data_IF_687360782185
#
_entry.id   IF_687360782185
#
_cell.length_a   1.000
_cell.length_b   1.000
_cell.length_c   1.000
_cell.angle_alpha   90.00
_cell.angle_beta   90.00
_cell.angle_gamma   90.00
#
_symmetry.space_group_name_H-M   'P 1'
#
loop_
_entity.id
_entity.type
_entity.pdbx_description
1 polymer ?
#
# COMPACT_ATOMS: atom_id res chain seq x y z
N UNK A 1 -21.11 4.45 15.40
CA UNK A 1 -20.53 5.64 14.55
C UNK A 1 -19.36 6.32 15.16
N UNK A 2 -19.18 6.08 16.59
CA UNK A 2 -18.52 6.65 17.02
C UNK A 2 -17.14 5.90 17.37
N UNK A 3 -17.05 4.38 17.09
CA UNK A 3 -15.80 3.78 16.85
C UNK A 3 -15.28 4.03 15.09
N UNK A 4 -16.06 4.51 14.64
CA UNK A 4 -15.63 4.58 13.29
C UNK A 4 -14.67 5.66 13.21
N UNK A 5 -15.36 6.51 13.78
CA UNK A 5 -14.89 7.95 13.30
C UNK A 5 -13.21 7.65 14.37
N UNK A 6 -13.43 7.08 15.75
CA UNK A 6 -12.15 6.78 15.95
C UNK A 6 -11.14 6.19 15.20
N UNK A 7 -11.48 5.11 15.02
CA UNK A 7 -10.86 4.61 13.96
C UNK A 7 -9.98 4.90 12.42
N UNK A 8 -10.96 5.90 12.19
CA UNK A 8 -10.55 6.91 11.04
C UNK A 8 -9.21 7.72 11.32
N UNK A 9 -9.51 8.54 12.39
CA UNK A 9 -8.60 9.20 13.02
C UNK A 9 -7.02 8.53 13.04
N UNK A 10 -7.25 7.66 14.01
CA UNK A 10 -5.88 7.19 13.91
C UNK A 10 -5.05 6.09 12.80
N UNK A 11 -6.39 6.05 11.50
CA UNK A 11 -5.87 6.00 10.47
C UNK A 11 -5.44 7.33 9.74
N UNK A 12 -6.25 8.21 9.72
CA UNK A 12 -5.31 9.76 9.56
C UNK A 12 -4.35 10.07 10.42
N UNK A 13 -4.21 9.91 10.95
CA UNK A 13 -2.89 9.96 12.02
C UNK A 13 -1.96 9.30 12.00
N UNK A 14 -1.74 8.55 11.19
CA UNK A 14 -0.75 7.37 10.55
C UNK A 14 0.07 8.03 8.97
N UNK A 15 -1.59 8.68 8.31
CA UNK A 15 -1.19 9.18 7.01
C UNK A 15 -0.50 10.55 7.03
N UNK A 16 -0.37 11.51 8.05
CA UNK A 16 0.06 12.67 8.62
C UNK A 16 1.52 12.53 8.99
N UNK A 17 1.86 11.41 9.44
CA UNK A 17 3.12 10.78 10.11
C UNK A 17 3.98 10.04 8.61
N UNK A 18 2.93 9.36 7.67
CA UNK A 18 3.71 8.71 6.13
C UNK A 18 3.91 10.06 5.32
N UNK A 19 3.50 11.54 5.70
CA UNK A 19 3.92 12.29 4.92
C UNK A 19 5.00 13.19 5.11
N UNK A 20 5.57 12.90 6.26
CA UNK A 20 7.19 13.69 6.63
C UNK A 20 8.02 12.62 6.11
N UNK A 21 7.83 11.60 5.76
CA UNK A 21 8.87 10.32 4.97
C UNK A 21 8.72 10.11 3.51
N UNK A 22 7.23 10.15 3.14
CA UNK A 22 7.34 10.05 2.02
C UNK A 22 7.81 11.31 1.03
N UNK A 23 7.63 12.48 1.43
CA UNK A 23 8.03 13.71 -0.08
C UNK A 23 9.64 13.43 0.34
N UNK A 24 10.77 13.31 1.64
CA UNK A 24 12.06 13.11 1.41
C UNK A 24 12.46 12.01 0.81
N UNK A 25 11.38 10.93 0.70
CA UNK A 25 12.30 9.35 -0.02
C UNK A 25 11.83 9.60 -1.36
N UNK A 26 10.43 10.43 -1.97
CA UNK A 26 10.78 11.16 -2.94
C UNK A 26 11.82 11.97 -3.76
N UNK A 27 11.82 12.94 -2.63
CA UNK A 27 13.17 14.16 -3.19
C UNK A 27 14.28 12.97 -3.45
N UNK A 28 14.97 12.10 -2.78
CA UNK A 28 16.12 10.97 -2.72
C UNK A 28 16.17 10.08 -3.91
N UNK A 29 14.69 9.54 -4.57
CA UNK A 29 14.30 8.80 -5.64
C UNK A 29 14.67 9.83 -6.92
N UNK A 30 13.85 10.77 -7.05
CA UNK A 30 14.29 11.76 -7.70
C UNK A 30 15.73 12.08 -7.65
N UNK A 31 16.29 12.64 -7.14
CA UNK A 31 17.42 12.67 -7.30
C UNK A 31 18.57 11.72 -7.88
N UNK A 32 18.13 10.61 -7.00
CA UNK A 32 19.09 9.52 -7.79
C UNK A 32 18.97 9.03 -9.32
N UNK A 33 18.04 9.23 -9.75
CA UNK A 33 17.60 8.08 -11.27
C UNK A 33 16.89 9.76 -12.11
N UNK A 34 17.30 11.09 -11.34
CA UNK A 34 16.90 12.06 -12.74
C UNK A 34 18.08 12.86 -12.69
N UNK A 35 18.44 13.49 -14.32
CA UNK A 35 19.54 14.22 -13.87
C UNK A 35 19.24 15.66 -13.12
N UNK A 36 20.74 16.50 -12.86
CA UNK A 36 20.28 17.99 -12.05
C UNK A 36 19.48 18.73 -13.42
N UNK A 37 19.99 18.53 -14.19
CA UNK A 37 18.95 19.26 -15.45
C UNK A 37 17.36 19.53 -15.34
N UNK A 38 16.69 18.10 -14.68
CA UNK A 38 15.81 17.48 -14.70
C UNK A 38 14.88 18.04 -13.02
N UNK A 39 15.75 17.62 -12.38
CA UNK A 39 15.18 18.38 -11.13
C UNK A 39 16.60 18.00 -10.08
N UNK A 40 17.34 19.33 -9.21
CA UNK A 40 17.59 19.79 -8.88
C UNK A 40 16.59 20.05 -7.32
N UNK A 41 17.50 19.22 -6.04
CA UNK A 41 16.45 19.49 -4.59
C UNK A 41 16.89 20.34 -4.11
N UNK A 42 17.58 21.35 -4.48
CA UNK A 42 18.00 23.28 -4.37
C UNK A 42 17.35 24.32 -5.06
N UNK A 43 16.12 23.56 -6.15
CA UNK A 43 15.70 24.78 -6.70
C UNK A 43 14.36 24.45 -6.56
N UNK A 44 13.59 24.17 -5.35
CA UNK A 44 12.20 23.59 -5.29
C UNK A 44 11.32 24.67 -5.68
N UNK A 45 9.84 24.48 -5.76
CA UNK A 45 8.91 25.14 -5.97
C UNK A 45 8.27 26.22 -4.46
N UNK A 46 8.86 25.10 -3.30
CA UNK A 46 8.36 25.43 -2.09
C UNK A 46 9.80 25.27 -1.13
N UNK A 47 9.55 25.51 -0.13
CA UNK A 47 10.48 25.39 1.00
C UNK A 47 9.95 23.10 1.58
N UNK A 48 11.00 22.60 2.02
CA UNK A 48 11.12 20.84 2.38
C UNK A 48 9.85 21.18 3.27
N UNK A 49 9.97 21.94 4.47
CA UNK A 49 8.82 21.80 5.15
C UNK A 49 7.19 22.09 5.01
N UNK A 50 7.39 22.96 3.75
CA UNK A 50 5.88 22.91 3.68
C UNK A 50 5.10 22.02 2.71
N UNK A 51 6.00 21.54 1.54
CA UNK A 51 5.90 20.50 0.73
C UNK A 51 5.66 19.27 1.93
N UNK A 52 6.11 18.88 2.63
CA UNK A 52 6.08 18.42 3.75
C UNK A 52 4.42 18.11 4.72
N UNK A 53 4.65 19.22 4.96
CA UNK A 53 3.15 20.05 5.59
C UNK A 53 1.67 19.86 4.45
N UNK A 54 2.02 20.11 3.34
CA UNK A 54 0.74 20.34 2.51
C UNK A 54 0.30 18.83 1.84
N UNK A 55 1.67 18.00 1.59
CA UNK A 55 1.44 16.51 1.92
C UNK A 55 0.93 15.57 2.95
N UNK A 56 1.45 15.94 4.14
CA UNK A 56 1.03 15.36 5.21
C UNK A 56 -0.93 15.57 5.40
N UNK A 57 -1.02 17.09 5.25
CA UNK A 57 -2.52 17.40 5.60
C UNK A 57 -3.19 16.24 4.39
N UNK A 58 -2.75 16.41 2.75
CA UNK A 58 -3.74 15.76 2.16
C UNK A 58 -3.66 14.46 2.21
N UNK A 59 -2.62 13.62 2.55
CA UNK A 59 -3.09 12.34 3.08
C UNK A 59 -3.68 12.23 4.05
N UNK A 60 -3.67 12.89 5.50
CA UNK A 60 -4.48 12.89 6.39
C UNK A 60 -5.95 12.86 6.31
N UNK A 61 -6.30 14.19 5.22
CA UNK A 61 -7.56 14.12 4.58
C UNK A 61 -8.07 12.75 3.84
N UNK A 62 -7.74 12.65 3.25
CA UNK A 62 -8.06 11.41 2.29
C UNK A 62 -7.82 10.31 2.71
N UNK A 63 -7.19 9.96 3.36
CA UNK A 63 -7.11 8.76 4.40
C UNK A 63 -8.37 8.89 5.22
N UNK A 64 -8.63 9.90 6.13
CA UNK A 64 -9.91 9.98 6.70
C UNK A 64 -11.08 9.87 5.91
N UNK A 65 -11.22 10.35 5.13
CA UNK A 65 -12.44 10.00 4.02
C UNK A 65 -12.92 8.57 3.47
N UNK A 66 -11.64 8.31 3.23
CA UNK A 66 -11.62 6.72 2.65
C UNK A 66 -11.42 5.82 3.90
N UNK A 67 -11.11 5.52 4.57
CA UNK A 67 -11.41 5.21 6.16
C UNK A 67 -13.21 5.06 6.59
N UNK A 68 -13.38 6.18 6.78
CA UNK A 68 -15.00 6.27 7.30
C UNK A 68 -15.98 5.56 6.11
N UNK A 69 -15.68 5.76 5.13
CA UNK A 69 -16.54 5.38 3.68
C UNK A 69 -16.19 3.65 3.74
N UNK A 70 -15.03 3.65 3.66
CA UNK A 70 -14.39 2.00 3.75
C UNK A 70 -15.02 1.33 4.46
N UNK A 71 -14.64 2.04 5.87
CA UNK A 71 -15.40 0.86 7.06
C UNK A 71 -16.79 1.06 7.25
N UNK A 72 -17.81 1.80 6.63
CA UNK A 72 -18.98 2.14 6.38
C UNK A 72 -19.24 0.57 5.58
N UNK A 73 -18.82 0.46 4.61
CA UNK A 73 -19.18 0.04 3.30
C UNK A 73 -18.26 -2.03 3.47
N UNK A 74 -17.27 -1.92 3.78
CA UNK A 74 -16.64 -2.78 4.81
C UNK A 74 -17.82 -3.27 5.49
N UNK A 75 -18.11 -3.25 6.52
CA UNK A 75 -19.37 -3.61 7.35
C UNK A 75 -20.72 -4.21 6.50
N UNK A 76 -20.82 -3.54 5.77
CA UNK A 76 -22.41 -3.95 4.40
C UNK A 76 -21.71 -5.32 3.61
N UNK A 77 -20.81 -5.53 3.73
CA UNK A 77 -20.30 -6.43 3.23
C UNK A 77 -19.07 -7.77 3.82
N UNK A 78 -19.67 -8.01 4.95
CA UNK A 78 -18.46 -8.82 6.20
C UNK A 78 -17.44 -8.96 5.91
N UNK A 79 -16.49 -7.71 5.27
CA UNK A 79 -15.16 -7.55 5.89
C UNK A 79 -15.07 -6.86 6.72
N UNK A 80 -13.49 -7.25 7.56
CA UNK A 80 -13.64 -7.03 9.33
C UNK A 80 -12.53 -5.82 9.37
N UNK A 81 -12.16 -5.77 10.64
CA UNK A 81 -11.50 -4.72 11.16
C UNK A 81 -11.00 -5.24 12.85
N UNK A 82 -10.85 -6.61 12.66
CA UNK A 82 -11.37 -7.37 13.90
C UNK A 82 -10.25 -6.62 15.43
N UNK A 83 -8.67 -6.29 14.63
CA UNK A 83 -8.18 -5.34 16.09
C UNK A 83 -8.01 -4.14 16.30
N UNK A 84 -8.64 -3.23 14.91
CA UNK A 84 -9.24 -1.90 15.27
C UNK A 84 -10.39 -1.77 15.89
N UNK A 85 -11.17 -2.47 15.36
CA UNK A 85 -12.97 -3.12 16.64
C UNK A 85 -12.19 -2.96 18.01
N UNK A 86 -11.35 -4.25 18.38
CA UNK A 86 -10.77 -4.22 19.28
C UNK A 86 -10.50 -3.25 20.37
N UNK A 87 -9.42 -1.90 19.76
CA UNK A 87 -8.79 -1.36 20.11
C UNK A 87 -9.96 0.10 20.52
N UNK A 88 -10.63 -0.28 19.57
CA UNK A 88 -11.53 1.21 20.10
C UNK A 88 -12.34 1.21 20.86
N UNK A 89 -13.03 -0.33 20.73
CA UNK A 89 -14.80 -0.38 21.21
C UNK A 89 -14.35 -1.32 22.76
N UNK A 90 -14.60 -0.56 24.00
CA UNK A 90 -14.27 -1.06 25.35
C UNK A 90 -14.60 -2.41 25.45
N UNK A 91 -16.46 -2.56 24.59
CA UNK A 91 -16.97 -3.95 24.62
C UNK A 91 -16.42 -5.00 24.20
N UNK A 92 -15.45 -4.87 23.36
CA UNK A 92 -14.61 -5.95 22.50
C UNK A 92 -13.36 -6.56 22.58
N UNK A 93 -12.62 -7.82 22.61
CA UNK A 93 -11.29 -7.90 22.72
C UNK A 93 -10.93 -7.94 21.94
N UNK A 94 -9.38 -7.14 21.88
CA UNK A 94 -9.00 -7.46 20.63
C UNK A 94 -8.66 -8.73 19.95
N UNK A 95 -8.73 -8.90 19.22
CA UNK A 95 -8.48 -10.66 18.83
C UNK A 95 -7.50 -10.57 17.27
N UNK A 96 -6.12 -11.55 17.74
CA UNK A 96 -5.41 -11.83 16.94
C UNK A 96 -5.20 -13.17 16.72
N UNK A 97 -5.27 -13.94 15.63
CA UNK A 97 -4.75 -14.50 15.33
C UNK A 97 -3.13 -14.99 15.30
N UNK A 98 -2.39 -15.90 15.97
CA UNK A 98 -1.05 -15.86 16.16
C UNK A 98 -1.01 -16.10 14.31
N UNK A 99 -1.56 -17.30 14.53
CA UNK A 99 -1.43 -18.24 13.06
C UNK A 99 -2.02 -17.49 11.69
N UNK A 100 -2.37 -16.47 11.62
CA UNK A 100 -2.51 -15.67 10.49
C UNK A 100 -1.52 -14.47 10.45
N UNK A 101 -1.29 -14.08 11.58
CA UNK A 101 -0.13 -12.75 12.24
C UNK A 101 0.81 -14.08 10.97
N UNK A 102 1.68 -15.01 11.60
CA UNK A 102 2.74 -15.80 11.11
C UNK A 102 2.46 -15.44 9.65
N UNK A 103 1.05 -15.92 9.08
CA UNK A 103 1.28 -16.09 7.41
C UNK A 103 0.99 -14.66 6.92
N UNK A 104 0.63 -13.63 7.21
CA UNK A 104 0.83 -12.01 7.05
C UNK A 104 2.50 -11.98 7.12
N UNK A 105 3.46 -11.84 7.86
CA UNK A 105 4.48 -11.86 8.10
C UNK A 105 5.22 -12.56 6.97
N UNK A 106 5.29 -13.99 6.67
CA UNK A 106 5.75 -14.94 6.16
C UNK A 106 5.20 -14.41 4.66
N UNK A 107 4.22 -13.94 4.39
CA UNK A 107 4.21 -13.82 2.74
C UNK A 107 4.72 -12.17 2.56
N UNK A 108 4.75 -11.14 3.42
CA UNK A 108 5.73 -10.17 3.29
C UNK A 108 6.50 -10.15 3.40
N UNK A 109 7.66 -11.20 3.97
CA UNK A 109 8.85 -11.22 3.80
C UNK A 109 9.02 -11.73 2.16
N UNK A 110 7.98 -12.85 1.91
CA UNK A 110 8.26 -13.44 0.49
C UNK A 110 8.29 -11.95 -0.60
N UNK A 111 7.24 -11.48 -0.15
CA UNK A 111 6.67 -9.99 -1.59
C UNK A 111 8.20 -9.39 -1.23
N UNK A 112 8.52 -8.82 -0.32
CA UNK A 112 10.15 -8.44 -0.36
C UNK A 112 11.33 -9.05 -1.01
N UNK A 113 11.40 -10.47 -0.99
CA UNK A 113 12.02 -10.56 -1.69
C UNK A 113 12.17 -11.28 -2.87
N UNK A 114 10.39 -11.45 -3.57
CA UNK A 114 10.39 -11.59 -4.69
C UNK A 114 10.64 -10.11 -5.44
N UNK A 115 10.44 -9.10 -5.17
CA UNK A 115 10.88 -7.57 -5.60
C UNK A 115 11.53 -7.51 -5.71
N UNK A 116 13.24 -7.56 -4.65
CA UNK A 116 15.03 -7.47 -4.74
C UNK A 116 15.15 -8.74 -5.52
N UNK A 117 15.02 -9.88 -5.38
CA UNK A 117 15.04 -11.00 -6.40
C UNK A 117 14.67 -10.35 -7.81
N UNK A 118 13.52 -10.64 -8.58
CA UNK A 118 13.24 -9.79 -9.30
C UNK A 118 14.38 -8.75 -10.29
N UNK A 119 14.29 -7.69 -9.70
CA UNK A 119 15.05 -6.70 -10.13
C UNK A 119 16.32 -7.14 -9.79
N UNK A 120 17.06 -7.44 -9.25
CA UNK A 120 18.80 -7.92 -9.09
C UNK A 120 18.66 -9.31 -10.48
N UNK A 121 18.12 -10.54 -10.08
CA UNK A 121 18.29 -11.31 -10.95
C UNK A 121 17.83 -10.91 -12.74
N UNK A 122 16.79 -10.13 -12.89
CA UNK A 122 16.26 -10.17 -14.23
C UNK A 122 15.89 -8.15 -14.48
N UNK A 123 15.30 -7.38 -14.18
CA UNK A 123 15.17 -6.53 -14.53
C UNK A 123 16.34 -5.47 -14.26
N UNK A 124 17.67 -5.85 -13.76
CA UNK A 124 18.53 -4.59 -14.10
C UNK A 124 19.01 -4.91 -15.33
N UNK A 125 18.74 -6.47 -15.81
CA UNK A 125 19.67 -6.70 -17.23
C UNK A 125 18.79 -5.99 -18.58
N UNK A 126 17.38 -5.52 -18.01
CA UNK A 126 16.67 -5.45 -19.48
C UNK A 126 16.28 -3.90 -18.98
N UNK A 127 16.65 -3.22 -18.15
CA UNK A 127 16.50 -2.07 -18.36
C UNK A 127 17.31 -0.99 -17.33
N UNK A 128 18.19 -0.72 -18.02
CA UNK A 128 19.93 -0.41 -17.76
C UNK A 128 19.88 0.75 -16.81
N UNK A 129 18.97 1.86 -16.07
CA UNK A 129 18.88 2.56 -15.17
C UNK A 129 18.83 1.96 -13.87
N UNK A 130 18.40 0.79 -13.88
CA UNK A 130 18.48 0.21 -12.42
C UNK A 130 19.69 -0.57 -12.27
N UNK A 131 20.44 -0.98 -13.33
CA UNK A 131 21.82 -1.44 -13.27
C UNK A 131 22.32 -0.24 -12.45
N UNK A 132 22.36 0.64 -13.11
CA UNK A 132 23.01 1.94 -13.20
C UNK A 132 22.58 2.72 -12.04
N UNK A 133 21.77 2.65 -10.86
CA UNK A 133 21.05 2.52 -9.78
C UNK A 133 21.05 1.88 -9.31
N UNK A 134 21.58 1.24 -8.49
CA UNK A 134 21.26 0.05 -7.51
C UNK A 134 20.63 0.44 -6.45
N UNK A 135 19.18 -0.10 -6.22
CA UNK A 135 19.03 0.05 -4.63
C UNK A 135 19.53 -0.04 -4.02
N UNK A 136 19.51 1.21 -2.59
CA UNK A 136 20.32 1.03 -1.35
C UNK A 136 19.21 1.67 -0.30
N UNK A 137 19.95 1.27 1.06
CA UNK A 137 18.77 1.46 2.23
C UNK A 137 18.71 2.73 2.17
N UNK A 138 17.38 3.60 2.54
CA UNK A 138 16.74 4.46 2.33
C UNK A 138 16.12 4.25 3.98
N UNK A 139 16.66 5.05 5.02
CA UNK A 139 15.47 5.28 6.18
C UNK A 139 14.17 5.70 6.07
N UNK A 140 14.09 6.72 5.14
CA UNK A 140 13.03 7.62 4.69
C UNK A 140 11.78 6.80 3.57
N UNK A 141 12.59 5.80 2.57
CA UNK A 141 11.95 4.85 2.25
C UNK A 141 11.72 4.03 2.85
N UNK A 142 12.46 3.03 4.28
CA UNK A 142 11.39 2.40 5.19
C UNK A 142 10.18 2.99 5.81
N UNK A 143 10.59 4.46 6.12
CA UNK A 143 9.16 4.92 6.87
C UNK A 143 7.85 4.95 6.22
N UNK A 144 8.44 5.65 4.72
CA UNK A 144 7.68 5.60 3.95
C UNK A 144 7.19 4.45 3.26
N UNK A 145 7.51 3.48 3.46
CA UNK A 145 7.45 1.63 2.62
C UNK A 145 6.34 1.49 4.10
N UNK A 146 6.94 1.76 5.31
CA UNK A 146 5.45 0.98 6.46
C UNK A 146 4.44 1.79 6.45
N UNK A 147 4.94 2.77 6.21
CA UNK A 147 3.58 3.97 6.89
C UNK A 147 2.52 3.93 5.64
N UNK A 148 3.34 4.93 4.28
CA UNK A 148 2.18 5.26 3.24
C UNK A 148 2.11 3.61 2.63
N UNK A 149 3.34 2.60 1.99
CA UNK A 149 2.48 1.35 1.47
C UNK A 149 1.40 0.61 2.34
N UNK A 150 2.48 0.07 3.52
CA UNK A 150 1.63 -0.91 4.50
C UNK A 150 0.51 -0.39 5.16
N UNK A 151 0.37 1.20 5.30
CA UNK A 151 -1.44 1.77 5.95
C UNK A 151 -2.06 2.49 5.16
N UNK A 152 -1.50 3.54 3.95
CA UNK A 152 -2.15 4.60 3.01
C UNK A 152 -3.08 3.65 1.93
N UNK A 153 -1.65 3.12 1.68
CA UNK A 153 -2.53 2.47 0.50
C UNK A 153 -3.81 1.10 0.56
N UNK A 154 -3.13 0.42 1.70
CA UNK A 154 -4.04 -0.28 2.57
C UNK A 154 -5.79 0.07 2.47
N UNK A 155 -5.57 1.17 3.32
CA UNK A 155 -6.71 1.34 3.31
C UNK A 155 -7.49 2.37 1.97
N UNK A 156 -6.98 2.98 0.94
CA UNK A 156 -7.53 3.36 -0.18
C UNK A 156 -7.62 2.24 -1.03
N UNK A 157 -7.21 1.16 -1.31
CA UNK A 157 -7.31 0.23 -2.17
C UNK A 157 -7.62 -0.57 -1.54
N UNK A 158 -7.89 -1.61 -0.36
CA UNK A 158 -8.28 -2.99 0.19
C UNK A 158 -9.51 -2.27 1.24
N UNK A 159 -9.58 -0.90 2.54
CA UNK A 159 -10.63 -0.82 2.89
C UNK A 159 -11.54 -0.15 1.88
N UNK A 160 -11.25 0.53 1.28
CA UNK A 160 -12.23 1.53 0.34
C UNK A 160 -12.88 0.83 -0.66
N UNK A 161 -11.60 0.80 -1.43
CA UNK A 161 -11.76 0.58 -3.13
C UNK A 161 -12.43 -0.98 -3.10
N UNK A 162 -11.84 -2.26 -2.23
CA UNK A 162 -12.36 -3.28 -2.90
C UNK A 162 -13.64 -3.19 -1.74
N UNK A 163 -13.88 -2.97 -0.86
CA UNK A 163 -15.21 -2.83 -0.24
C UNK A 163 -16.00 -2.32 -0.83
N UNK A 164 -16.20 -1.05 -1.24
CA UNK A 164 -17.03 -0.44 -2.66
C UNK A 164 -17.40 -1.61 -3.60
N UNK A 165 -16.17 -2.28 -4.21
CA UNK A 165 -16.45 -3.02 -5.37
C UNK A 165 -17.53 -4.13 -5.09
N UNK A 166 -17.10 -4.52 -4.24
CA UNK A 166 -17.95 -5.88 -3.66
C UNK A 166 -19.59 -5.40 -2.83
N UNK A 167 -19.50 -4.49 -2.85
CA UNK A 167 -21.12 -3.75 -2.37
C UNK A 167 -21.68 -3.39 -3.43
N UNK A 168 -21.31 -3.14 -4.86
CA UNK A 168 -21.63 -2.50 -5.76
C UNK A 168 -22.15 -3.59 -6.64
N UNK A 169 -21.13 -4.83 -6.41
CA UNK A 169 -21.52 -6.04 -7.04
C UNK A 169 -22.84 -6.77 -6.18
N UNK A 170 -22.76 -6.82 -5.06
CA UNK A 170 -23.66 -6.59 -4.05
C UNK A 170 -25.49 -6.46 -4.50
N UNK A 171 -25.10 -5.40 -4.53
CA UNK A 171 -26.25 -4.38 -4.72
C UNK A 171 -27.07 -4.51 -6.22
N UNK A 172 -25.93 -4.81 -7.19
CA UNK A 172 -26.38 -4.92 -8.54
C UNK A 172 -26.97 -6.33 -8.89
N UNK A 173 -26.18 -7.39 -8.06
CA UNK A 173 -26.29 -8.78 -8.64
C UNK A 173 -26.91 -9.89 -7.70
N UNK A 174 -27.36 -9.39 -6.26
CA UNK A 174 -27.41 -10.54 -5.36
C UNK A 174 -27.95 -9.96 -4.08
N UNK A 175 -28.73 -8.58 -4.24
CA UNK A 175 -29.29 -7.97 -3.53
C UNK A 175 -30.35 -8.84 -2.64
N UNK A 176 -30.61 -10.20 -3.30
CA UNK A 176 -31.62 -10.88 -2.76
C UNK A 176 -31.63 -12.14 -1.98
N UNK A 177 -29.53 -12.18 -1.92
CA UNK A 177 -29.12 -13.49 -1.17
C UNK A 177 -28.87 -13.19 0.42
N UNK A 178 -29.15 -14.14 0.86
CA UNK A 178 -28.96 -13.77 2.25
C UNK A 178 -27.34 -14.11 2.69
N UNK A 179 -26.61 -14.55 1.52
CA UNK A 179 -24.62 -14.22 1.48
C UNK A 179 -24.14 -13.89 0.20
N UNK A 180 -23.36 -13.15 0.73
CA UNK A 180 -22.67 -12.41 -1.02
C UNK A 180 -21.77 -13.89 -1.54
N UNK A 181 -21.73 -13.61 -2.92
CA UNK A 181 -21.51 -14.97 -3.41
C UNK A 181 -19.66 -14.81 -2.94
N UNK A 182 -18.66 -15.50 -3.07
CA UNK A 182 -17.20 -15.63 -2.72
C UNK A 182 -16.82 -15.03 -3.92
N UNK A 183 -17.22 -15.22 -5.28
CA UNK A 183 -16.99 -14.56 -6.24
C UNK A 183 -16.82 -13.28 -6.33
N UNK A 184 -17.59 -12.43 -5.78
CA UNK A 184 -17.40 -10.73 -6.02
C UNK A 184 -16.39 -10.47 -4.97
N UNK A 185 -15.58 -11.05 -3.90
CA UNK A 185 -14.60 -10.76 -2.83
C UNK A 185 -13.32 -11.16 -4.28
N UNK A 186 -13.14 -12.53 -4.86
CA UNK A 186 -12.64 -12.48 -5.52
C UNK A 186 -12.55 -11.39 -6.69
N UNK A 187 -13.18 -11.07 -7.63
CA UNK A 187 -13.73 -10.12 -8.53
C UNK A 187 -13.04 -8.60 -7.76
N UNK A 188 -12.94 -8.26 -6.45
CA UNK A 188 -13.28 -7.17 -6.12
C UNK A 188 -11.42 -7.25 -5.59
N UNK A 189 -10.85 -8.49 -5.28
CA UNK A 189 -9.48 -8.55 -4.90
C UNK A 189 -8.24 -8.55 -6.52
N UNK A 190 -9.18 -8.73 -7.33
CA UNK A 190 -8.58 -8.72 -8.70
C UNK A 190 -8.30 -7.02 -9.05
N UNK A 191 -9.59 -6.83 -9.16
CA UNK A 191 -9.99 -5.38 -9.84
C UNK A 191 -9.42 -4.06 -8.97
N UNK A 192 -9.24 -4.22 -7.60
CA UNK A 192 -8.34 -3.64 -6.42
C UNK A 192 -6.92 -3.60 -6.81
N UNK A 193 -6.37 -4.88 -7.53
CA UNK A 193 -4.88 -5.26 -7.39
C UNK A 193 -4.20 -4.81 -8.55
N UNK A 194 -5.34 -4.38 -9.92
CA UNK A 194 -5.09 -4.53 -11.12
C UNK A 194 -5.01 -2.55 -10.98
N UNK A 195 -5.74 -1.34 -9.85
CA UNK A 195 -5.92 -0.50 -9.85
C UNK A 195 -4.78 -0.29 -8.87
N UNK A 196 -4.12 -0.93 -8.45
CA UNK A 196 -2.66 -1.03 -7.46
C UNK A 196 -1.93 -0.78 -8.14
N UNK A 197 -1.60 -1.81 -9.11
CA UNK A 197 -0.41 -1.87 -10.19
C UNK A 197 -0.64 -0.56 -10.67
N UNK A 198 -1.81 -0.16 -11.49
CA UNK A 198 -1.90 1.13 -12.56
C UNK A 198 -1.79 2.42 -11.82
N UNK A 199 -1.81 2.19 -10.03
CA UNK A 199 -1.58 3.37 -9.45
C UNK A 199 -0.14 3.46 -9.45
N UNK A 200 1.05 2.93 -9.53
CA UNK A 200 2.36 3.04 -10.07
C UNK A 200 3.17 3.44 -10.71
N UNK A 201 2.33 3.60 -12.10
CA UNK A 201 2.49 3.98 -13.30
C UNK A 201 3.16 6.13 -13.03
N UNK A 202 2.34 6.65 -12.40
CA UNK A 202 3.04 7.82 -12.68
C UNK A 202 4.29 7.85 -11.96
N UNK A 203 4.77 7.55 -10.90
CA UNK A 203 6.09 7.14 -10.19
C UNK A 203 7.20 6.58 -11.38
N UNK A 204 6.37 5.73 -11.91
CA UNK A 204 7.51 4.77 -12.79
C UNK A 204 7.84 5.59 -13.97
N UNK A 205 7.02 6.32 -14.46
CA UNK A 205 6.90 7.26 -15.87
C UNK A 205 8.06 8.83 -15.55
N UNK A 206 7.73 9.40 -14.40
CA UNK A 206 8.54 9.87 -13.54
C UNK A 206 10.34 9.82 -13.66
N UNK A 207 10.30 7.89 -13.09
CA UNK A 207 11.63 7.92 -12.56
C UNK A 207 11.93 7.58 -13.98
N UNK A 208 11.41 6.45 -15.22
CA UNK A 208 12.13 5.69 -16.34
C UNK A 208 11.73 6.87 -17.44
N UNK A 209 11.08 8.09 -17.61
CA UNK A 209 10.73 8.80 -18.30
C UNK A 209 9.50 7.99 -19.26
N UNK A 210 9.48 6.99 -19.43
CA UNK A 210 8.20 6.02 -20.63
C UNK A 210 7.81 5.17 -19.65
N UNK A 211 7.05 5.11 -19.71
CA UNK A 211 6.00 3.06 -19.23
C UNK A 211 6.51 2.43 -21.00
N UNK A 212 7.23 1.81 -21.03
CA UNK A 212 7.49 0.70 -21.38
C UNK A 212 7.00 -0.45 -21.14
N UNK A 213 6.66 -1.45 -22.42
CA UNK A 213 5.66 -2.92 -21.89
C UNK A 213 6.25 -3.94 -20.58
N UNK A 214 7.98 -3.51 -20.70
CA UNK A 214 8.67 -4.58 -18.72
C UNK A 214 8.44 -3.48 -18.22
N UNK A 215 8.45 -2.17 -17.99
CA UNK A 215 8.16 -1.55 -16.69
C UNK A 215 6.47 -1.74 -16.12
N UNK A 216 5.73 -1.86 -17.43
CA UNK A 216 4.37 -2.25 -17.04
C UNK A 216 4.48 -3.60 -16.58
N UNK A 217 4.74 -4.37 -17.53
CA UNK A 217 4.40 -5.92 -16.95
C UNK A 217 5.79 -6.13 -15.50
N UNK A 218 6.41 -5.08 -15.23
CA UNK A 218 7.02 -5.29 -13.94
C UNK A 218 6.27 -4.75 -12.44
N UNK A 219 5.41 -3.79 -12.87
CA UNK A 219 4.79 -3.29 -11.75
C UNK A 219 3.43 -4.22 -11.81
N UNK A 220 2.58 -4.88 -12.55
CA UNK A 220 1.63 -5.91 -12.79
C UNK A 220 2.44 -6.87 -11.80
N UNK A 221 3.29 -7.65 -12.06
CA UNK A 221 3.88 -9.05 -11.23
C UNK A 221 4.40 -8.52 -10.05
N UNK A 222 5.01 -7.15 -9.36
CA UNK A 222 5.61 -6.68 -8.30
C UNK A 222 4.74 -6.19 -7.34
N UNK A 223 3.65 -5.49 -7.94
CA UNK A 223 2.61 -4.68 -6.95
C UNK A 223 1.14 -5.27 -7.33
N UNK A 224 0.84 -5.99 -8.76
CA UNK A 224 -0.55 -6.38 -8.62
C UNK A 224 -0.50 -7.74 -8.20
N UNK A 225 0.26 -8.83 -8.05
CA UNK A 225 0.34 -10.33 -7.37
C UNK A 225 0.47 -9.87 -6.14
N UNK A 226 1.13 -8.99 -5.28
CA UNK A 226 1.30 -8.82 -3.98
C UNK A 226 -0.03 -8.28 -3.35
N UNK A 227 -0.91 -7.44 -4.45
CA UNK A 227 -2.41 -6.70 -4.85
C UNK A 227 -3.29 -7.76 -4.11
N UNK A 228 -3.38 -8.75 -5.02
CA UNK A 228 -4.11 -10.04 -4.36
C UNK A 228 -3.72 -10.79 -3.23
N UNK A 229 -2.40 -11.04 -2.62
CA UNK A 229 -2.56 -11.36 -1.53
C UNK A 229 -2.48 -10.76 -0.20
N UNK A 230 -2.67 -9.21 -0.56
CA UNK A 230 -3.14 -8.09 0.64
C UNK A 230 -4.66 -8.36 0.53
N UNK A 231 -5.43 -8.04 -1.18
CA UNK A 231 -6.64 -8.49 -0.70
C UNK A 231 -7.16 -9.71 -0.41
N UNK A 232 -6.72 -10.91 -0.23
CA UNK A 232 -7.25 -12.23 0.09
C UNK A 232 -6.93 -11.85 1.78
N UNK A 233 -5.88 -11.51 2.46
CA UNK A 233 -5.42 -11.42 3.66
C UNK A 233 -6.89 -10.63 4.63
N UNK A 234 -7.26 -9.35 3.85
CA UNK A 234 -8.32 -8.72 4.07
C UNK A 234 -9.28 -9.28 4.11
N UNK A 235 -9.58 -9.90 3.02
CA UNK A 235 -11.28 -10.71 3.00
C UNK A 235 -11.32 -11.61 3.96
N UNK A 236 -9.99 -12.42 4.02
CA UNK A 236 -10.33 -13.75 4.63
C UNK A 236 -10.27 -13.35 6.57
N UNK A 237 -9.40 -12.62 7.14
CA UNK A 237 -8.98 -12.16 8.42
C UNK A 237 -9.34 -10.83 9.01
N UNK A 238 -9.35 -9.70 8.06
CA UNK A 238 -9.36 -8.48 8.27
C UNK A 238 -8.42 -7.71 8.04
N UNK A 239 -8.41 -5.91 7.47
CA UNK A 239 -7.61 -5.24 7.13
C UNK A 239 -5.98 -4.94 7.99
N UNK A 240 -6.14 -5.63 8.46
CA UNK A 240 -5.02 -5.55 9.90
C UNK A 240 -3.47 -6.29 9.39
N UNK A 241 -4.42 -7.53 9.07
CA UNK A 241 -3.35 -8.55 7.91
C UNK A 241 -2.85 -8.86 6.75
N UNK A 242 -3.31 -7.51 6.14
CA UNK A 242 -3.33 -7.37 5.14
C UNK A 242 -1.58 -6.09 5.02
N UNK A 243 -2.28 -5.02 5.74
CA UNK A 243 -1.41 -4.19 6.45
C UNK A 243 0.03 -4.57 6.84
N UNK A 244 0.06 -5.57 7.76
CA UNK A 244 1.49 -6.68 8.75
C UNK A 244 1.96 -7.01 7.22
N UNK A 245 1.35 -7.37 6.50
CA UNK A 245 1.85 -8.41 5.42
C UNK A 245 2.64 -7.31 4.43
N UNK A 246 1.93 -5.91 4.53
CA UNK A 246 2.57 -5.08 3.26
C UNK A 246 3.56 -4.18 3.89
N UNK A 247 3.53 -3.94 5.40
CA UNK A 247 4.47 -3.36 6.56
C UNK A 247 5.88 -4.09 6.68
N UNK A 248 5.68 -5.65 6.35
CA UNK A 248 6.39 -6.84 6.31
C UNK A 248 7.43 -6.36 5.26
N UNK A 249 6.63 -6.83 4.04
CA UNK A 249 7.52 -6.53 2.60
C UNK A 249 8.43 -5.79 2.54
N UNK A 250 7.91 -4.13 2.95
CA UNK A 250 9.09 -3.25 3.17
C UNK A 250 9.53 -2.92 4.56
N UNK A 251 9.91 -3.77 5.04
CA UNK A 251 10.83 -4.04 6.64
C UNK A 251 11.78 -4.96 5.93
N UNK A 252 11.37 -5.63 5.34
CA UNK A 252 12.10 -7.27 4.60
C UNK A 252 13.22 -6.81 3.50
N UNK A 253 12.63 -6.04 2.28
CA UNK A 253 12.96 -5.15 1.40
C UNK A 253 14.36 -4.18 2.19
N UNK A 254 13.78 -3.40 2.64
CA UNK A 254 14.97 -2.33 3.16
C UNK A 254 15.51 -3.21 3.93
N UNK A 255 15.52 -3.76 5.35
CA UNK A 255 16.76 -4.27 6.33
C UNK A 255 17.09 -5.42 6.04
N UNK A 256 16.52 -6.37 5.02
CA UNK A 256 17.28 -8.03 4.70
C UNK A 256 17.63 -7.62 3.32
N UNK A 257 16.81 -7.67 2.08
CA UNK A 257 17.21 -7.90 0.71
C UNK A 257 17.80 -6.95 0.39
N UNK A 258 17.49 -5.53 0.05
CA UNK A 258 18.87 -4.79 -0.68
C UNK A 258 19.97 -5.04 0.21
N UNK A 259 19.96 -4.70 1.45
CA UNK A 259 22.02 -4.96 1.93
C UNK A 259 22.82 -6.42 1.45
N UNK A 260 21.60 -7.44 1.37
CA UNK A 260 21.87 -8.53 0.88
C UNK A 260 22.20 -8.89 -0.53
N UNK A 261 21.57 -8.30 -1.71
CA UNK A 261 21.69 -8.12 -3.14
C UNK A 261 22.52 -7.06 -3.92
N UNK A 262 22.41 -6.32 -3.32
CA UNK A 262 23.15 -4.92 -3.79
C UNK A 262 24.68 -3.91 -2.23
#
# INVERSE_FOLDING_TARGET
MKANLYISLILAAFAVLAGIFIVPYQMETMSTYLSPDVFDPNDLPLPMAALIGIASIQLGVATFVASILGIILARKVNLKLPILDGLVNKNQRVTVSGKWLMYAVLLGVLGGFTIVAADYFYYQHQIPLIAENPPAFSLNGLLAGVLYGGVIEEVLIRLFLMSFIVWVLYKLFARKKVTIPHAFYWIAIVLAAIVFAVGHFPTTQVVFGELSSILVIRSFLLNGLFGVVFGYLYWRKGIEYAIFSHMTAHISMQLLFIPIFY
#
